data_IF_508594421364
#
_entry.id   IF_508594421364
#
_cell.length_a   1.000
_cell.length_b   1.000
_cell.length_c   1.000
_cell.angle_alpha   90.00
_cell.angle_beta   90.00
_cell.angle_gamma   90.00
#
_symmetry.space_group_name_H-M   'P 1'
#
loop_
_entity.id
_entity.type
_entity.pdbx_description
1 polymer ?
#
# COMPACT_ATOMS: atom_id res chain seq x y z
N UNK A 1 -13.33 8.38 30.79
CA UNK A 1 -14.20 8.91 30.57
C UNK A 1 -14.59 9.91 29.49
N UNK A 2 -13.95 11.16 29.87
CA UNK A 2 -14.31 12.13 28.97
C UNK A 2 -14.55 11.72 27.49
N UNK A 3 -13.40 10.95 26.91
CA UNK A 3 -13.15 10.11 25.35
C UNK A 3 -14.66 9.82 25.18
N UNK A 4 -14.98 8.83 25.99
CA UNK A 4 -16.07 7.84 25.77
C UNK A 4 -17.28 8.82 25.68
N UNK A 5 -17.72 9.86 26.72
CA UNK A 5 -18.80 10.14 27.14
C UNK A 5 -18.99 11.35 25.68
N UNK A 6 -18.02 11.86 24.69
CA UNK A 6 -18.16 12.68 23.11
C UNK A 6 -18.14 11.41 22.44
N UNK A 7 -17.43 9.93 22.10
CA UNK A 7 -18.08 9.27 21.31
C UNK A 7 -19.49 8.84 21.64
N UNK A 8 -20.13 8.15 22.99
CA UNK A 8 -21.31 8.09 23.11
C UNK A 8 -22.39 9.02 22.55
N UNK A 9 -22.17 10.65 22.66
CA UNK A 9 -22.86 12.18 21.91
C UNK A 9 -22.58 11.86 20.30
N UNK A 10 -21.75 11.66 19.71
CA UNK A 10 -20.96 11.10 18.46
C UNK A 10 -22.09 10.47 17.87
N UNK A 11 -22.16 9.40 18.82
CA UNK A 11 -23.16 8.17 18.37
C UNK A 11 -24.87 8.66 18.20
N UNK A 12 -25.22 8.85 19.98
CA UNK A 12 -26.62 9.40 19.94
C UNK A 12 -27.03 10.46 19.02
N UNK A 13 -25.94 11.34 18.03
CA UNK A 13 -26.44 12.28 17.09
C UNK A 13 -26.56 11.49 15.66
N UNK A 14 -26.22 10.07 15.80
CA UNK A 14 -26.44 9.21 14.62
C UNK A 14 -25.00 9.44 13.06
N UNK A 15 -23.92 10.06 14.27
CA UNK A 15 -23.29 10.11 12.89
C UNK A 15 -22.47 8.74 12.88
N UNK A 16 -21.97 8.81 11.38
CA UNK A 16 -21.56 7.56 11.22
C UNK A 16 -19.91 7.37 11.60
N UNK A 17 -19.41 6.19 11.92
CA UNK A 17 -17.65 6.35 12.62
C UNK A 17 -16.97 5.50 12.03
N UNK A 18 -16.05 5.69 11.28
CA UNK A 18 -15.06 5.04 11.18
C UNK A 18 -13.91 5.02 11.90
N UNK A 19 -13.69 3.86 12.59
CA UNK A 19 -12.89 3.68 13.78
C UNK A 19 -11.78 2.91 13.45
N UNK A 20 -10.48 3.11 14.40
CA UNK A 20 -9.50 2.81 13.75
C UNK A 20 -8.60 2.34 15.53
N UNK A 21 -8.28 0.92 15.04
CA UNK A 21 -7.03 0.30 16.61
C UNK A 21 -5.91 -0.11 15.60
N UNK A 22 -5.06 0.31 16.82
CA UNK A 22 -3.23 0.24 16.60
C UNK A 22 -3.33 -0.93 17.94
N UNK A 23 -3.09 -2.26 17.32
CA UNK A 23 -3.11 -3.52 18.10
C UNK A 23 -1.78 -3.42 18.24
N UNK A 24 -1.62 -3.48 19.74
CA UNK A 24 -0.29 -3.50 20.78
C UNK A 24 -0.27 -4.65 21.48
N UNK A 25 0.67 -5.99 20.66
CA UNK A 25 0.74 -6.76 21.54
C UNK A 25 1.08 -6.82 23.08
N UNK A 26 0.25 -7.45 23.92
CA UNK A 26 0.07 -7.34 25.13
C UNK A 26 -0.28 -6.25 26.24
N UNK A 27 -0.89 -5.57 25.30
CA UNK A 27 -1.77 -4.31 25.85
C UNK A 27 -3.33 -4.41 25.60
N UNK A 28 -3.79 -4.05 24.54
CA UNK A 28 -5.02 -4.14 23.70
C UNK A 28 -5.08 -5.03 23.16
N UNK A 29 -4.53 -6.65 22.83
CA UNK A 29 -4.81 -7.77 22.15
C UNK A 29 -5.63 -8.28 23.07
N UNK A 30 -5.96 -9.77 22.59
CA UNK A 30 -6.27 -10.63 23.21
C UNK A 30 -8.09 -10.93 23.65
N UNK A 31 -8.34 -10.46 25.00
CA UNK A 31 -9.47 -9.80 25.95
C UNK A 31 -9.60 -8.92 25.60
N UNK A 32 -8.68 -7.67 26.01
CA UNK A 32 -9.03 -6.47 25.62
C UNK A 32 -9.84 -5.80 23.63
N UNK A 33 -8.71 -6.11 23.26
CA UNK A 33 -9.73 -6.67 21.19
C UNK A 33 -10.24 -7.14 21.70
N UNK A 34 -11.02 -8.50 22.21
CA UNK A 34 -12.76 -8.68 22.43
C UNK A 34 -13.53 -7.76 22.56
N UNK A 35 -13.54 -7.64 23.82
CA UNK A 35 -14.21 -5.83 24.12
C UNK A 35 -14.27 -5.17 23.65
N UNK A 36 -13.23 -4.16 22.84
CA UNK A 36 -13.43 -3.40 21.74
C UNK A 36 -14.36 -4.11 20.37
N UNK A 37 -14.10 -4.97 20.15
CA UNK A 37 -14.91 -6.13 18.65
C UNK A 37 -16.23 -5.94 19.57
N UNK A 38 -16.98 -6.66 20.44
CA UNK A 38 -18.25 -6.32 21.49
C UNK A 38 -18.77 -4.94 21.28
N UNK A 39 -18.23 -4.08 22.04
CA UNK A 39 -18.37 -2.80 21.91
C UNK A 39 -18.76 -2.32 21.06
N UNK A 40 -18.13 -2.26 19.59
CA UNK A 40 -18.62 -2.26 17.99
C UNK A 40 -19.31 -2.99 17.65
N UNK A 41 -19.55 -3.92 17.80
CA UNK A 41 -20.85 -4.58 17.65
C UNK A 41 -22.15 -4.64 18.00
N UNK A 42 -22.21 -3.98 19.38
CA UNK A 42 -23.01 -2.97 19.85
C UNK A 42 -23.65 -1.77 19.31
N UNK A 43 -22.87 -0.74 18.68
CA UNK A 43 -22.96 0.02 18.12
C UNK A 43 -22.93 0.23 16.58
N UNK A 44 -24.07 0.58 15.70
CA UNK A 44 -24.24 0.74 14.18
C UNK A 44 -24.03 1.52 13.66
N UNK A 45 -23.62 2.92 14.31
CA UNK A 45 -23.19 3.73 14.17
C UNK A 45 -21.59 3.88 13.81
N UNK A 46 -20.54 2.31 14.32
CA UNK A 46 -19.43 2.29 13.83
C UNK A 46 -19.66 1.20 12.53
N UNK A 47 -19.70 2.14 11.26
CA UNK A 47 -19.66 1.52 10.39
C UNK A 47 -18.40 0.45 9.85
N UNK A 48 -16.98 1.22 9.56
CA UNK A 48 -16.14 0.44 10.13
C UNK A 48 -15.16 0.40 11.04
N UNK A 49 -14.38 -0.59 11.33
CA UNK A 49 -13.61 -0.70 12.15
C UNK A 49 -12.05 -0.85 11.70
N UNK A 50 -11.29 -0.36 11.81
CA UNK A 50 -9.63 -0.88 11.00
C UNK A 50 -8.63 -1.19 12.11
N UNK A 51 -8.01 -2.28 11.92
CA UNK A 51 -7.24 -3.05 12.92
C UNK A 51 -6.02 -3.42 12.33
N UNK A 52 -4.93 -2.58 12.57
CA UNK A 52 -3.40 -2.20 11.96
C UNK A 52 -2.82 -2.70 13.09
N UNK A 53 -1.15 -3.58 12.83
CA UNK A 53 -0.19 -3.87 13.49
C UNK A 53 0.07 -2.50 14.10
N UNK A 54 0.86 -2.92 15.29
CA UNK A 54 1.93 -2.13 16.19
C UNK A 54 2.84 -1.72 15.14
N UNK A 55 3.34 -0.73 14.08
CA UNK A 55 4.36 -0.08 13.95
C UNK A 55 5.34 0.71 15.14
N UNK A 56 6.26 0.31 15.38
CA UNK A 56 7.75 1.03 16.13
C UNK A 56 8.90 1.18 15.58
N UNK A 57 9.35 2.46 15.73
CA UNK A 57 10.74 2.87 15.63
C UNK A 57 11.69 2.28 16.76
N UNK A 58 13.04 2.68 15.93
CA UNK A 58 14.65 2.47 16.72
C UNK A 58 14.09 3.51 17.71
N UNK A 59 13.57 5.18 18.02
CA UNK A 59 13.66 6.24 18.76
C UNK A 59 12.65 6.17 19.92
N UNK A 60 11.89 4.58 20.12
CA UNK A 60 11.23 4.34 21.83
C UNK A 60 12.01 3.24 22.11
N UNK A 61 11.54 2.48 23.72
CA UNK A 61 12.24 1.52 23.98
C UNK A 61 10.89 0.70 24.74
N UNK A 62 9.74 1.14 24.50
CA UNK A 62 8.66 0.45 25.12
C UNK A 62 8.52 -0.75 24.47
N UNK A 63 8.23 -1.13 23.03
CA UNK A 63 8.23 -1.86 22.49
C UNK A 63 9.65 -2.70 21.61
N UNK A 64 9.94 -3.80 21.49
CA UNK A 64 10.79 -4.53 20.89
C UNK A 64 10.07 -5.48 19.62
N UNK A 65 9.06 -5.95 19.47
CA UNK A 65 8.71 -6.92 18.60
C UNK A 65 6.90 -6.56 18.50
N UNK A 66 6.91 -6.70 17.22
CA UNK A 66 5.47 -6.60 16.98
C UNK A 66 4.43 -8.06 16.03
N UNK A 67 3.38 -8.03 15.38
CA UNK A 67 2.71 -9.24 14.38
C UNK A 67 4.05 -9.57 13.49
N UNK A 68 5.06 -8.90 12.64
CA UNK A 68 5.33 -8.96 12.00
C UNK A 68 7.27 -9.99 12.23
N UNK A 69 6.96 -9.78 13.29
CA UNK A 69 7.92 -10.97 14.01
C UNK A 69 7.33 -12.88 14.62
N UNK A 70 6.35 -12.26 14.64
CA UNK A 70 5.27 -13.69 15.12
C UNK A 70 4.31 -14.15 14.34
N UNK A 71 4.01 -14.59 13.44
CA UNK A 71 3.02 -14.71 12.15
C UNK A 71 1.90 -15.95 12.18
N UNK A 72 2.53 -16.59 13.54
CA UNK A 72 1.25 -17.48 14.22
C UNK A 72 0.31 -16.38 15.01
N UNK A 73 1.00 -15.72 15.62
CA UNK A 73 0.38 -14.49 16.64
C UNK A 73 -0.49 -13.80 15.80
N UNK A 74 -0.11 -12.98 14.22
CA UNK A 74 -1.00 -12.86 13.26
C UNK A 74 -2.35 -13.53 13.17
N UNK A 75 -2.18 -15.11 12.81
CA UNK A 75 -2.68 -16.19 12.53
C UNK A 75 -4.09 -16.33 13.64
N UNK A 76 -3.54 -15.83 14.40
CA UNK A 76 -4.52 -16.24 15.84
C UNK A 76 -5.49 -15.22 15.80
N UNK A 77 -5.11 -13.74 15.45
CA UNK A 77 -5.88 -12.69 15.95
C UNK A 77 -6.45 -12.76 14.38
N UNK A 78 -5.81 -13.09 13.39
CA UNK A 78 -7.32 -13.08 12.27
C UNK A 78 -7.91 -13.81 12.54
N UNK A 79 -7.97 -15.16 12.68
CA UNK A 79 -8.63 -15.72 13.47
C UNK A 79 -9.98 -15.53 14.71
N UNK A 80 -9.12 -14.92 15.72
CA UNK A 80 -10.48 -14.70 16.58
C UNK A 80 -11.67 -13.35 15.84
N UNK A 81 -10.79 -13.05 15.08
CA UNK A 81 -11.36 -11.51 14.32
C UNK A 81 -12.59 -12.13 13.58
N UNK A 82 -12.44 -13.48 12.94
CA UNK A 82 -13.82 -13.83 12.22
C UNK A 82 -14.91 -13.94 12.51
N UNK A 83 -15.23 -14.30 13.60
CA UNK A 83 -16.67 -14.84 13.93
C UNK A 83 -17.42 -12.68 14.35
N UNK A 84 -16.33 -11.86 14.70
CA UNK A 84 -17.16 -10.98 14.12
C UNK A 84 -17.54 -9.94 13.13
N UNK A 85 -16.65 -10.76 12.14
CA UNK A 85 -16.64 -10.67 10.44
C UNK A 85 -17.81 -11.16 10.18
N UNK A 86 -18.26 -12.20 10.55
CA UNK A 86 -19.46 -12.64 10.11
C UNK A 86 -20.63 -12.35 10.63
N UNK A 87 -20.80 -12.12 11.98
CA UNK A 87 -21.77 -11.76 12.67
C UNK A 87 -22.08 -10.05 12.18
N UNK A 88 -21.37 -9.37 11.92
CA UNK A 88 -21.46 -7.83 11.66
C UNK A 88 -22.10 -8.15 10.21
N UNK A 89 -21.54 -9.04 8.79
CA UNK A 89 -22.07 -9.23 7.39
C UNK A 89 -23.67 -9.70 8.06
N UNK A 90 -23.92 -10.48 9.00
CA UNK A 90 -25.15 -10.93 8.98
C UNK A 90 -25.88 -10.36 9.09
N UNK A 91 -25.86 -9.57 10.36
CA UNK A 91 -26.28 -8.21 10.37
C UNK A 91 -26.37 -6.77 10.06
N UNK A 92 -25.78 -6.41 9.62
CA UNK A 92 -25.31 -4.91 8.67
C UNK A 92 -25.35 -5.53 7.43
N UNK A 93 -24.83 -6.46 6.52
CA UNK A 93 -24.72 -6.54 5.46
C UNK A 93 -22.93 -5.65 5.10
N UNK A 94 -22.65 -5.87 6.10
CA UNK A 94 -21.12 -4.83 5.76
C UNK A 94 -20.21 -5.99 6.77
N UNK A 95 -18.90 -5.81 6.30
CA UNK A 95 -17.62 -6.58 7.12
C UNK A 95 -17.47 -4.65 8.13
N UNK A 96 -17.58 -4.87 9.22
CA UNK A 96 -17.46 -4.16 9.99
C UNK A 96 -15.68 -4.03 10.70
N UNK A 97 -15.56 -5.20 10.48
CA UNK A 97 -14.07 -5.17 11.36
C UNK A 97 -13.34 -5.53 9.80
N UNK A 98 -12.44 -5.31 9.72
CA UNK A 98 -11.56 -4.98 8.70
C UNK A 98 -9.82 -5.12 9.54
N UNK A 99 -9.30 -6.11 8.89
CA UNK A 99 -7.77 -5.75 8.86
C UNK A 99 -6.84 -5.19 7.90
N UNK A 100 -5.54 -4.35 8.51
CA UNK A 100 -4.86 -4.14 7.65
C UNK A 100 -4.00 -5.39 6.94
N UNK A 101 -3.70 -4.78 6.00
CA UNK A 101 -2.74 -5.53 4.85
C UNK A 101 -1.98 -6.66 5.51
N UNK A 102 -1.46 -5.40 6.18
CA UNK A 102 0.25 -5.86 6.82
C UNK A 102 -0.32 -7.60 7.53
N UNK A 103 -1.12 -7.56 8.39
CA UNK A 103 -1.83 -8.77 9.12
C UNK A 103 -1.98 -9.90 8.17
N UNK A 104 -2.37 -9.51 6.95
CA UNK A 104 -2.34 -10.93 6.13
C UNK A 104 -0.73 -11.09 5.39
N UNK A 105 -0.43 -9.79 5.36
CA UNK A 105 1.09 -10.17 4.78
C UNK A 105 2.08 -10.92 6.03
N UNK A 106 2.04 -10.13 7.19
CA UNK A 106 3.12 -11.22 8.64
C UNK A 106 2.43 -12.39 8.80
N UNK A 107 1.09 -12.82 8.55
CA UNK A 107 0.02 -14.41 8.81
C UNK A 107 0.94 -15.32 7.42
N UNK A 108 1.40 -14.45 6.43
CA UNK A 108 1.63 -15.51 5.17
C UNK A 108 0.13 -15.64 4.32
N UNK A 109 -0.84 -14.83 4.81
CA UNK A 109 -2.72 -15.42 4.11
C UNK A 109 -2.83 -14.48 3.22
N UNK A 110 -3.32 -15.22 2.01
CA UNK A 110 -3.55 -13.89 0.77
C UNK A 110 -4.75 -12.92 1.40
N UNK A 111 -4.83 -11.67 1.09
CA UNK A 111 -5.98 -10.72 1.29
C UNK A 111 -7.00 -10.80 1.04
N UNK A 112 -8.49 -10.80 1.93
CA UNK A 112 -9.65 -11.16 1.19
C UNK A 112 -10.21 -11.00 -0.43
N UNK A 113 -11.09 -11.35 -0.73
CA UNK A 113 -11.97 -10.60 -1.78
C UNK A 113 -12.36 -9.34 -2.04
N UNK A 114 -12.11 -8.86 -3.14
CA UNK A 114 -12.62 -7.34 -3.31
C UNK A 114 -13.60 -6.76 -2.48
N UNK A 115 -15.38 -7.63 -2.60
CA UNK A 115 -16.45 -7.99 -1.88
C UNK A 115 -16.24 -7.74 -0.51
N UNK A 116 -15.18 -8.39 0.35
CA UNK A 116 -15.03 -8.02 1.66
C UNK A 116 -14.93 -6.30 2.07
N UNK A 117 -14.21 -5.33 1.57
CA UNK A 117 -13.42 -4.73 1.78
C UNK A 117 -15.00 -3.46 1.66
N UNK A 118 -16.03 -4.02 1.00
CA UNK A 118 -16.90 -2.70 1.66
C UNK A 118 -17.01 -1.57 0.29
N UNK A 119 -16.17 -1.65 -0.55
CA UNK A 119 -16.02 -0.62 -0.80
C UNK A 119 -14.51 0.52 -0.74
N UNK A 120 -13.88 -0.43 0.10
CA UNK A 120 -12.89 0.47 0.99
C UNK A 120 -13.15 1.50 1.68
N UNK A 121 -13.61 1.62 2.60
CA UNK A 121 -13.67 2.39 3.12
C UNK A 121 -12.46 3.26 3.79
N UNK A 122 -11.93 2.56 4.35
CA UNK A 122 -10.38 2.73 5.02
C UNK A 122 -9.35 2.36 4.23
N UNK A 123 -9.36 3.17 2.83
CA UNK A 123 -8.01 2.60 1.85
C UNK A 123 -7.16 3.00 2.40
N UNK A 124 -6.84 3.95 2.52
CA UNK A 124 -5.72 5.11 2.63
C UNK A 124 -5.11 5.07 4.60
N UNK A 125 -5.83 4.03 5.10
CA UNK A 125 -5.38 3.30 6.08
C UNK A 125 -4.21 1.66 5.96
N UNK A 126 -3.97 1.10 4.43
CA UNK A 126 -3.52 -0.01 4.30
C UNK A 126 -4.68 -1.03 4.78
N UNK A 127 -6.06 -0.82 4.41
CA UNK A 127 -6.82 -1.56 4.10
C UNK A 127 -7.22 -2.12 2.83
N UNK A 128 -6.85 -2.91 2.25
CA UNK A 128 -7.06 -3.64 0.92
C UNK A 128 -6.19 -3.10 0.17
N UNK A 129 -5.28 -1.86 -0.15
CA UNK A 129 -4.68 -1.69 -0.99
C UNK A 129 -3.60 -3.16 -1.53
N UNK A 130 -3.53 -4.00 -1.24
CA UNK A 130 -2.92 -5.31 -1.36
C UNK A 130 -3.86 -5.59 -2.13
N UNK A 131 -5.09 -6.01 -2.05
CA UNK A 131 -5.94 -6.70 -2.82
C UNK A 131 -6.65 -5.87 -4.08
N UNK A 132 -6.62 -4.71 -3.79
CA UNK A 132 -6.59 -3.88 -5.48
C UNK A 132 -5.44 -3.45 -6.28
N UNK A 133 -4.33 -3.99 -5.88
CA UNK A 133 -2.92 -3.73 -6.81
C UNK A 133 -3.11 -5.49 -7.48
N UNK A 134 -3.66 -6.38 -6.16
CA UNK A 134 -3.71 -7.80 -7.35
C UNK A 134 -4.49 -7.75 -8.02
N UNK A 135 -5.80 -7.28 -8.23
CA UNK A 135 -7.05 -7.29 -8.78
C UNK A 135 -6.47 -6.64 -9.95
N UNK A 136 -5.77 -5.36 -10.02
CA UNK A 136 -5.67 -4.89 -11.18
C UNK A 136 -4.64 -5.02 -12.11
N UNK A 137 -3.55 -5.52 -11.56
CA UNK A 137 -2.41 -6.97 -11.77
C UNK A 137 -3.13 -8.06 -12.91
N UNK A 138 -3.85 -8.80 -12.42
CA UNK A 138 -3.98 -9.77 -12.93
C UNK A 138 -5.17 -9.28 -14.09
N UNK A 139 -6.20 -8.33 -14.13
CA UNK A 139 -6.95 -7.28 -14.99
C UNK A 139 -5.75 -6.93 -16.14
N UNK A 140 -4.62 -5.96 -15.77
CA UNK A 140 -4.10 -5.75 -16.78
C UNK A 140 -3.35 -7.13 -17.26
N UNK A 141 -2.53 -8.06 -16.99
CA UNK A 141 -2.00 -9.32 -17.33
C UNK A 141 -2.95 -9.99 -18.11
N UNK A 142 -3.88 -9.86 -18.00
CA UNK A 142 -5.02 -10.64 -18.76
C UNK A 142 -5.89 -9.80 -20.51
N UNK A 143 -5.40 -8.85 -20.15
CA UNK A 143 -6.67 -7.71 -20.71
C UNK A 143 -5.58 -7.06 -22.07
N UNK A 144 -4.23 -6.47 -21.12
CA UNK A 144 -3.38 -5.77 -21.73
C UNK A 144 -2.08 -6.41 -22.52
N UNK A 145 -2.30 -7.62 -22.58
CA UNK A 145 -0.59 -8.11 -23.20
C UNK A 145 0.22 -7.72 -24.65
N UNK A 146 -0.79 -6.50 -25.08
CA UNK A 146 -0.52 -6.18 -26.42
C UNK A 146 0.63 -4.90 -25.66
N UNK A 147 0.05 -4.59 -25.20
CA UNK A 147 0.39 -3.32 -24.30
C UNK A 147 1.40 -3.44 -23.45
N UNK A 148 1.83 -4.18 -22.83
CA UNK A 148 2.44 -5.00 -22.10
C UNK A 148 4.30 -5.18 -22.86
N UNK A 149 3.76 -5.78 -24.23
CA UNK A 149 4.71 -6.29 -24.90
C UNK A 149 5.75 -4.83 -25.61
N UNK A 150 4.57 -3.87 -25.93
CA UNK A 150 5.15 -2.14 -26.61
C UNK A 150 5.81 -1.97 -25.38
N UNK A 151 5.39 -1.80 -24.07
CA UNK A 151 6.06 -1.16 -23.23
C UNK A 151 7.52 -1.98 -22.98
N UNK A 152 7.54 -3.47 -23.19
CA UNK A 152 8.94 -4.01 -22.96
C UNK A 152 9.76 -3.86 -24.03
N UNK A 153 9.05 -3.57 -25.06
CA UNK A 153 10.03 -3.27 -26.05
C UNK A 153 11.00 -2.06 -26.21
N UNK A 154 10.02 -0.76 -26.12
CA UNK A 154 10.35 0.75 -25.68
C UNK A 154 11.43 0.67 -24.53
N UNK A 155 11.54 -0.06 -23.53
CA UNK A 155 12.23 0.29 -22.81
C UNK A 155 13.49 -0.18 -23.29
N UNK A 156 13.36 -1.68 -23.58
CA UNK A 156 14.73 -2.53 -24.50
C UNK A 156 15.22 -1.43 -25.53
N UNK A 157 14.67 -0.73 -26.11
CA UNK A 157 14.92 0.40 -27.33
C UNK A 157 15.92 1.00 -26.94
N UNK A 158 15.40 1.45 -25.82
CA UNK A 158 16.36 2.84 -25.06
C UNK A 158 17.53 2.35 -24.04
N UNK A 159 17.54 0.92 -24.56
CA UNK A 159 18.72 0.58 -23.91
C UNK A 159 18.66 1.14 -22.36
N UNK A 160 17.52 0.74 -21.23
CA UNK A 160 17.34 0.95 -20.42
C UNK A 160 16.87 -0.17 -19.45
N UNK A 161 17.09 -0.07 -18.09
CA UNK A 161 16.13 -1.47 -17.50
C UNK A 161 15.39 -0.80 -16.52
N UNK A 162 14.22 -1.01 -16.13
CA UNK A 162 13.16 -0.48 -15.34
C UNK A 162 13.45 -0.98 -14.28
N UNK A 163 13.91 -0.55 -13.18
CA UNK A 163 14.09 -0.39 -11.34
C UNK A 163 12.66 0.26 -10.98
N UNK A 164 12.00 -0.49 -10.12
CA UNK A 164 10.74 -0.02 -9.13
C UNK A 164 11.15 0.25 -7.67
N UNK A 165 11.18 1.57 -7.23
CA UNK A 165 11.37 1.61 -5.44
C UNK A 165 9.96 0.93 -4.81
N UNK A 166 10.19 -0.03 -3.80
CA UNK A 166 9.37 -0.39 -2.83
C UNK A 166 9.51 -0.34 -1.08
N UNK A 167 8.75 -0.37 -0.37
CA UNK A 167 9.16 -0.62 0.64
C UNK A 167 9.05 -2.19 1.05
N UNK A 168 9.48 -2.74 2.07
CA UNK A 168 9.95 -4.62 2.05
C UNK A 168 8.70 -5.31 2.21
N UNK A 169 7.55 -4.73 3.16
CA UNK A 169 6.17 -5.33 3.21
C UNK A 169 5.76 -5.32 1.64
N UNK A 170 5.28 -4.87 1.09
CA UNK A 170 4.59 -4.82 -0.55
C UNK A 170 5.69 -5.25 -1.44
N UNK A 171 7.13 -5.37 -1.48
CA UNK A 171 8.36 -5.58 -2.61
C UNK A 171 7.42 -6.81 -3.16
N UNK A 172 6.93 -8.39 -2.64
CA UNK A 172 7.22 -9.48 -3.24
C UNK A 172 5.39 -9.19 -4.35
N UNK A 173 4.57 -8.62 -3.47
CA UNK A 173 3.25 -8.52 -4.01
C UNK A 173 3.65 -7.27 -5.60
N UNK A 174 4.63 -6.30 -5.34
CA UNK A 174 4.54 -5.53 -6.52
C UNK A 174 5.86 -6.15 -8.11
N UNK A 175 6.19 -7.09 -7.27
CA UNK A 175 6.86 -7.90 -8.28
C UNK A 175 6.67 -9.02 -8.70
N UNK A 176 5.33 -9.21 -8.38
CA UNK A 176 4.27 -10.23 -9.68
C UNK A 176 3.75 -9.33 -10.77
N UNK A 177 3.75 -8.13 -10.67
CA UNK A 177 3.78 -6.85 -12.07
C UNK A 177 4.61 -6.89 -12.52
N UNK A 178 5.60 -6.35 -11.74
CA UNK A 178 6.94 -5.61 -12.12
C UNK A 178 8.12 -6.82 -12.83
N UNK A 179 7.99 -7.54 -11.74
CA UNK A 179 9.15 -8.78 -12.65
C UNK A 179 8.37 -9.87 -13.29
N UNK A 180 7.41 -9.79 -13.10
CA UNK A 180 6.93 -10.78 -14.25
C UNK A 180 7.27 -10.80 -15.56
N UNK A 181 7.96 -11.71 -16.65
CA UNK A 181 7.97 -11.79 -17.84
C UNK A 181 6.65 -11.19 -18.51
N UNK A 182 5.64 -11.40 -18.20
CA UNK A 182 3.99 -11.32 -19.18
C UNK A 182 3.95 -9.90 -18.55
N UNK A 183 4.67 -9.54 -17.32
CA UNK A 183 4.11 -7.89 -16.78
C UNK A 183 5.43 -7.18 -17.83
N UNK A 184 6.06 -6.07 -16.85
CA UNK A 184 7.23 -5.44 -16.97
C UNK A 184 8.33 -5.47 -17.70
N UNK A 185 8.98 -6.73 -16.69
CA UNK A 185 10.17 -7.49 -17.23
C UNK A 185 10.98 -6.28 -16.46
N UNK A 186 10.83 -5.88 -15.55
CA UNK A 186 11.86 -4.82 -14.37
C UNK A 186 12.31 -5.76 -13.61
N UNK A 187 13.06 -4.93 -12.51
CA UNK A 187 13.32 -5.27 -10.83
C UNK A 187 12.56 -4.47 -9.90
N UNK A 188 12.12 -5.09 -8.79
CA UNK A 188 12.14 -4.40 -7.68
C UNK A 188 12.90 -4.49 -6.74
N UNK A 189 13.53 -2.84 -6.29
CA UNK A 189 14.23 -3.23 -4.85
C UNK A 189 13.62 -2.92 -3.57
N UNK A 190 13.51 -3.25 -3.10
CA UNK A 190 12.88 -3.23 -1.36
C UNK A 190 13.99 -1.87 -0.77
N UNK A 191 13.76 -0.86 -0.17
CA UNK A 191 14.46 0.19 0.67
C UNK A 191 14.09 -0.19 2.09
N UNK A 192 15.03 -0.49 2.27
CA UNK A 192 14.80 -0.88 4.15
C UNK A 192 14.88 0.83 5.08
N UNK A 193 13.56 0.93 5.67
CA UNK A 193 13.98 2.04 6.05
C UNK A 193 14.43 1.61 8.16
N UNK A 194 15.83 2.35 7.46
CA UNK A 194 17.06 2.52 8.49
C UNK A 194 16.71 3.80 9.65
N UNK A 195 16.18 4.88 8.73
CA UNK A 195 16.11 6.12 9.37
C UNK A 195 15.27 5.76 10.36
N UNK A 196 13.86 5.04 10.85
CA UNK A 196 12.64 5.29 11.49
C UNK A 196 13.33 3.41 12.35
N UNK A 197 13.48 2.19 11.65
CA UNK A 197 14.52 1.33 12.20
C UNK A 197 12.76 0.57 12.61
N UNK A 198 13.39 0.29 13.76
CA UNK A 198 12.05 -1.13 13.93
C UNK A 198 11.50 -2.06 13.16
N UNK A 199 10.18 -1.93 12.93
CA UNK A 199 9.41 -2.77 12.07
C UNK A 199 8.49 -1.84 11.21
N UNK A 200 9.23 -0.59 10.96
CA UNK A 200 8.62 0.37 9.82
C UNK A 200 9.29 -0.18 8.82
N UNK A 201 8.35 -0.61 7.98
CA UNK A 201 9.07 -1.22 6.44
C UNK A 201 7.82 -0.97 5.20
N UNK A 202 6.55 -0.25 5.53
CA UNK A 202 5.81 0.07 4.34
C UNK A 202 6.48 1.48 3.14
N UNK A 203 5.75 1.18 2.02
CA UNK A 203 5.97 2.04 1.10
C UNK A 203 6.16 3.45 0.94
N UNK A 204 4.54 3.80 2.04
CA UNK A 204 4.26 5.47 1.92
C UNK A 204 5.39 5.64 3.02
N UNK A 205 6.46 5.21 3.80
CA UNK A 205 7.29 5.47 4.71
C UNK A 205 8.31 5.73 4.55
N UNK A 206 9.24 4.95 3.29
CA UNK A 206 10.39 5.28 2.69
C UNK A 206 10.61 6.39 2.94
N UNK A 207 11.96 6.77 3.56
CA UNK A 207 12.58 8.50 3.50
C UNK A 207 13.68 8.31 2.30
N UNK A 208 14.43 9.64 1.95
CA UNK A 208 15.21 10.20 0.95
C UNK A 208 16.41 9.26 1.66
N UNK A 209 17.23 9.72 2.49
CA UNK A 209 18.30 9.14 3.07
C UNK A 209 18.75 7.80 2.80
N UNK A 210 17.24 7.16 2.73
CA UNK A 210 17.30 5.61 2.76
C UNK A 210 17.81 5.00 1.52
N UNK A 211 17.30 5.79 0.85
CA UNK A 211 17.02 5.66 -0.68
C UNK A 211 18.41 5.45 -1.42
N UNK A 212 18.85 7.43 -0.73
CA UNK A 212 20.56 7.57 -1.12
C UNK A 212 21.77 6.71 -1.03
N UNK A 213 21.44 6.21 0.40
CA UNK A 213 22.45 5.33 0.55
C UNK A 213 22.33 3.91 0.31
N UNK A 214 21.00 3.18 0.01
CA UNK A 214 20.60 1.76 -0.73
C UNK A 214 21.28 1.87 -2.05
N UNK A 215 21.16 2.80 -2.82
CA UNK A 215 20.92 2.27 -4.14
C UNK A 215 22.78 2.80 -4.67
N UNK A 216 23.08 1.78 -5.83
CA UNK A 216 24.02 2.28 -5.95
C UNK A 216 24.65 3.71 -6.37
N UNK A 217 25.83 4.12 -6.73
CA UNK A 217 26.46 5.27 -7.11
C UNK A 217 26.21 5.68 -8.28
N UNK A 218 26.12 4.34 -9.24
CA UNK A 218 26.50 4.34 -11.15
C UNK A 218 24.95 3.77 -11.20
N UNK A 219 24.29 4.64 -11.37
CA UNK A 219 22.98 3.94 -12.36
C UNK A 219 22.47 4.21 -13.79
N UNK A 220 23.53 4.13 -14.42
CA UNK A 220 23.65 4.63 -15.43
C UNK A 220 22.43 3.01 -16.78
N UNK A 221 21.71 3.89 -17.29
CA UNK A 221 20.45 2.66 -17.92
C UNK A 221 19.84 2.64 -17.07
N UNK A 222 19.65 3.21 -16.25
CA UNK A 222 18.14 2.88 -15.29
C UNK A 222 16.97 3.59 -15.23
N UNK A 223 16.27 3.21 -15.68
CA UNK A 223 14.65 4.13 -15.58
C UNK A 223 14.08 3.86 -14.34
N UNK A 224 14.45 4.28 -13.01
CA UNK A 224 14.02 4.56 -12.34
C UNK A 224 12.92 4.97 -11.58
N UNK A 225 11.81 4.17 -10.81
CA UNK A 225 10.54 4.49 -10.50
C UNK A 225 10.65 4.48 -9.04
N UNK A 226 10.05 6.35 -8.48
CA UNK A 226 9.99 6.43 -6.96
C UNK A 226 8.63 6.72 -6.61
N UNK A 227 8.03 5.34 -5.73
CA UNK A 227 6.92 5.71 -5.28
C UNK A 227 5.77 7.33 -5.06
N UNK A 228 5.17 7.66 -5.76
CA UNK A 228 4.28 8.62 -5.35
C UNK A 228 4.15 9.02 -3.30
N UNK A 229 3.44 7.33 -2.81
CA UNK A 229 3.36 7.61 -1.68
C UNK A 229 4.06 7.95 -0.51
N UNK A 230 5.44 8.08 -1.04
CA UNK A 230 6.10 8.43 0.29
C UNK A 230 6.42 10.30 0.29
N UNK A 231 5.65 11.17 -0.82
CA UNK A 231 5.88 12.52 -0.41
C UNK A 231 4.48 12.99 -0.20
N UNK A 232 4.79 14.02 1.02
CA UNK A 232 3.37 14.65 1.60
C UNK A 232 2.44 15.39 0.23
N UNK A 233 1.93 16.67 0.04
CA UNK A 233 1.36 17.53 -0.38
C UNK A 233 2.43 18.50 -1.14
N UNK A 234 3.64 18.76 -0.08
CA UNK A 234 4.26 19.60 -0.36
C UNK A 234 5.41 19.08 -1.08
N UNK A 235 5.30 17.53 -1.34
CA UNK A 235 6.79 17.21 -2.20
C UNK A 235 7.68 17.09 -1.09
N UNK A 236 7.54 16.43 0.49
CA UNK A 236 8.62 16.41 1.12
C UNK A 236 8.40 14.52 1.87
N UNK A 237 9.67 13.87 1.90
CA UNK A 237 9.76 13.02 3.06
C UNK A 237 9.14 13.53 4.03
N UNK A 238 9.34 12.03 5.04
CA UNK A 238 9.50 12.30 6.50
C UNK A 238 10.78 12.82 7.08
N UNK A 239 11.83 12.66 6.20
CA UNK A 239 13.22 13.03 6.56
C UNK A 239 13.73 14.35 6.02
N UNK A 240 12.52 15.46 5.54
CA UNK A 240 12.28 16.67 5.50
C UNK A 240 13.13 16.62 4.31
N UNK A 241 13.17 15.96 3.48
CA UNK A 241 14.01 15.96 1.85
C UNK A 241 13.39 16.24 0.94
N UNK A 242 13.08 17.62 0.15
CA UNK A 242 12.57 17.56 -1.09
C UNK A 242 12.94 16.79 -2.32
N UNK A 243 11.67 16.41 -2.72
CA UNK A 243 11.29 15.66 -4.15
C UNK A 243 12.32 16.10 -4.81
N UNK A 244 12.58 17.11 -5.29
CA UNK A 244 12.87 18.02 -6.45
C UNK A 244 14.56 17.58 -6.24
N UNK A 245 15.24 17.56 -5.10
CA UNK A 245 16.17 17.79 -4.47
C UNK A 245 16.69 15.64 -4.91
N UNK A 246 16.07 15.05 -4.30
CA UNK A 246 16.05 13.67 -4.17
C UNK A 246 16.01 12.91 -5.25
N UNK A 247 15.20 13.71 -6.55
CA UNK A 247 15.33 13.76 -8.48
C UNK A 247 16.48 13.80 -8.64
N UNK A 248 16.36 15.01 -8.40
CA UNK A 248 18.23 15.38 -8.56
C UNK A 248 19.42 14.81 -8.97
N UNK A 249 19.23 14.42 -7.31
CA UNK A 249 20.69 13.55 -6.65
C UNK A 249 20.80 12.10 -7.35
N UNK A 250 19.52 11.37 -7.80
CA UNK A 250 19.51 10.60 -7.99
C UNK A 250 19.81 10.79 -9.80
N UNK A 251 19.23 11.61 -10.31
CA UNK A 251 19.62 12.02 -11.98
C UNK A 251 21.18 12.40 -12.11
N UNK A 252 21.90 12.49 -11.09
CA UNK A 252 23.75 12.66 -10.96
C UNK A 252 23.88 11.38 -10.81
N UNK A 253 23.59 10.35 -10.50
CA UNK A 253 24.37 9.08 -10.44
C UNK A 253 23.82 8.69 -11.81
N UNK A 254 22.97 9.25 -13.01
CA UNK A 254 22.96 8.38 -14.11
C UNK A 254 21.56 8.03 -14.57
N UNK A 255 20.88 7.87 -13.57
CA UNK A 255 19.31 7.35 -13.47
C UNK A 255 18.40 8.20 -14.31
N UNK A 256 17.37 7.76 -15.27
CA UNK A 256 16.21 8.57 -15.52
C UNK A 256 14.91 7.98 -14.88
N UNK A 257 14.90 9.47 -13.72
CA UNK A 257 13.95 9.06 -12.73
C UNK A 257 12.49 9.62 -12.82
N UNK A 258 11.74 9.05 -12.70
CA UNK A 258 10.37 9.45 -12.90
C UNK A 258 9.48 9.04 -11.23
N UNK A 259 8.45 9.91 -10.91
CA UNK A 259 7.57 9.45 -9.55
C UNK A 259 6.29 9.25 -10.05
N UNK A 260 5.73 8.16 -9.34
CA UNK A 260 4.91 7.15 -10.33
C UNK A 260 4.01 6.41 -9.07
N UNK A 261 3.03 6.25 -9.75
CA UNK A 261 1.80 5.68 -8.63
C UNK A 261 1.99 4.14 -8.53
N UNK A 262 1.63 3.79 -7.68
CA UNK A 262 2.22 2.23 -7.66
C UNK A 262 1.18 1.30 -7.85
N UNK A 263 0.15 1.47 -8.45
CA UNK A 263 -0.89 0.84 -9.29
C UNK A 263 -0.91 0.69 -10.11
N UNK A 264 -0.85 -0.81 -10.86
CA UNK A 264 -0.85 -1.03 -12.67
C UNK A 264 -1.16 -0.63 -13.55
N UNK A 265 -2.59 -0.10 -14.00
CA UNK A 265 -3.14 0.64 -15.03
C UNK A 265 -2.13 2.42 -14.43
N UNK A 266 -1.90 2.80 -13.77
CA UNK A 266 -1.32 4.55 -13.81
C UNK A 266 -0.11 4.25 -14.08
N UNK A 267 0.35 2.56 -13.87
CA UNK A 267 2.19 2.96 -13.93
C UNK A 267 2.20 2.44 -15.73
N UNK A 268 0.84 1.92 -16.19
CA UNK A 268 1.52 1.43 -17.24
C UNK A 268 0.77 3.02 -18.15
N UNK A 269 0.05 3.61 -18.00
CA UNK A 269 -0.44 5.03 -18.87
C UNK A 269 1.18 6.14 -18.15
N UNK A 270 1.87 5.73 -17.65
CA UNK A 270 2.73 6.65 -17.51
C UNK A 270 4.22 6.21 -18.27
N UNK A 271 4.22 5.04 -17.93
CA UNK A 271 5.19 4.43 -19.53
C UNK A 271 4.79 4.20 -20.39
N UNK A 272 3.92 4.28 -21.18
CA UNK A 272 3.43 4.81 -22.26
C UNK A 272 3.58 6.33 -22.92
N UNK A 273 3.25 7.08 -21.52
CA UNK A 273 3.74 8.90 -21.89
C UNK A 273 5.18 9.10 -22.10
N UNK A 274 5.91 8.58 -20.82
CA UNK A 274 7.17 8.11 -21.16
C UNK A 274 7.90 7.69 -22.25
N UNK A 275 7.19 6.65 -22.82
CA UNK A 275 7.75 6.05 -23.63
C UNK A 275 7.93 6.37 -25.17
N UNK A 276 6.42 7.19 -25.22
CA UNK A 276 5.87 7.96 -26.62
C UNK A 276 5.09 7.21 -27.00
N UNK A 277 4.60 6.06 -26.48
CA UNK A 277 3.85 5.45 -27.05
C UNK A 277 2.06 5.31 -27.46
N UNK A 278 1.48 5.70 -28.36
CA UNK A 278 0.46 6.66 -28.48
C UNK A 278 -0.39 5.57 -27.49
N UNK A 279 -2.02 5.19 -27.38
CA UNK A 279 -2.97 4.29 -27.00
C UNK A 279 -3.51 3.94 -28.19
N UNK A 280 -3.71 2.68 -28.07
CA UNK A 280 -4.70 2.02 -29.14
C UNK A 280 -5.65 2.57 -29.46
N UNK A 281 -6.14 3.50 -28.82
CA UNK A 281 -7.67 3.91 -28.39
C UNK A 281 -8.04 5.20 -28.98
N UNK A 282 -6.46 6.03 -29.12
CA UNK A 282 -6.34 7.79 -29.88
C UNK A 282 -7.08 7.93 -31.06
N UNK A 283 -7.22 6.86 -32.09
CA UNK A 283 -6.94 7.14 -33.28
C UNK A 283 -8.92 7.47 -33.88
N UNK A 284 -9.78 7.71 -32.73
CA UNK A 284 -11.15 7.82 -33.46
C UNK A 284 -11.73 8.54 -32.73
N UNK A 285 -11.87 9.84 -32.54
CA UNK A 285 -12.52 11.07 -32.64
C UNK A 285 -11.78 12.22 -33.27
N UNK A 286 -12.01 12.03 -34.73
CA UNK A 286 -12.00 13.43 -35.61
C UNK A 286 -13.15 12.83 -36.63
N UNK A 287 -14.10 13.50 -36.06
CA UNK A 287 -15.61 13.51 -36.76
C UNK A 287 -15.82 15.02 -36.63
N UNK A 288 -15.33 15.84 -37.90
CA UNK A 288 -15.57 17.45 -37.72
C UNK A 288 -16.73 17.15 -38.52
N UNK A 289 -18.15 17.33 -37.95
CA UNK A 289 -19.54 18.37 -38.57
C UNK A 289 -20.59 17.67 -37.34
N UNK A 290 -20.90 19.02 -37.19
CA UNK A 290 -22.32 19.61 -37.25
C UNK A 290 -22.15 20.33 -35.19
#
# INVERSE_FOLDING_TARGET
QRGMDVLEAIMAAGIEIHAQIVLCPGMNDGEELEKTLRFCEEHEQITSLGIVPLGFTKHQNRFSWSYSDKPELARETIAMIRPFQDRAYERFGRHTFQMSDEFYLDAGIDPPEADFYDGYPQYYDGIGMIRSYLDETDDVLAIDAKRLARIRAGITERNQHLLCLSGASARDTVARFVESPHGLGGTVTAIKNRYFGGNVDVTGLIVACDILEQLPQDLSGVMLFVPKLMFNADGMTLDEYHRDDLLASLTSRGAEVHVVSTMPHELLDTLEHILGIVPANSTNSADPTH
#
